data_IF_273196304824
#
_entry.id   IF_273196304824
#
_cell.length_a   1.000
_cell.length_b   1.000
_cell.length_c   1.000
_cell.angle_alpha   90.00
_cell.angle_beta   90.00
_cell.angle_gamma   90.00
#
_symmetry.space_group_name_H-M   'P 1'
#
loop_
_entity.id
_entity.type
_entity.pdbx_description
1 polymer ?
#
# COMPACT_ATOMS: atom_id res chain seq x y z
N UNK A 1 7.09 -13.53 26.14
CA UNK A 1 6.27 -12.50 25.14
C UNK A 1 6.04 -12.80 24.21
N UNK A 2 4.70 -13.17 23.22
CA UNK A 2 4.12 -14.10 22.20
C UNK A 2 4.47 -12.66 21.20
N UNK A 3 5.51 -13.32 20.23
CA UNK A 3 6.12 -12.58 18.98
C UNK A 3 4.62 -12.17 17.50
N UNK A 4 4.37 -11.04 17.58
CA UNK A 4 2.86 -10.84 16.42
C UNK A 4 4.08 -11.88 15.30
N UNK A 5 3.09 -12.68 14.54
CA UNK A 5 3.30 -13.18 13.21
C UNK A 5 2.56 -12.63 11.99
N UNK A 6 1.81 -12.14 12.32
CA UNK A 6 0.65 -11.22 11.30
C UNK A 6 0.14 -10.08 11.86
N UNK A 7 0.27 -9.16 10.50
CA UNK A 7 -0.22 -7.60 10.84
C UNK A 7 -1.38 -7.34 9.97
N UNK A 8 -2.18 -6.74 10.28
CA UNK A 8 -3.30 -6.25 9.33
C UNK A 8 -3.53 -4.78 9.88
N UNK A 9 -3.51 -3.70 8.56
CA UNK A 9 -3.49 -2.62 8.98
C UNK A 9 -4.43 -2.04 7.53
N UNK A 10 -5.46 -1.75 8.34
CA UNK A 10 -6.14 -0.57 7.05
C UNK A 10 -5.99 0.93 7.10
N UNK A 11 -5.64 1.19 6.65
CA UNK A 11 -5.21 2.82 6.17
C UNK A 11 -6.26 4.18 4.92
N UNK A 12 -7.01 5.20 5.62
CA UNK A 12 -7.75 5.79 4.91
C UNK A 12 -7.18 6.72 4.18
N UNK A 13 -7.06 6.85 2.62
CA UNK A 13 -6.68 8.06 1.79
C UNK A 13 -7.12 8.35 1.30
N UNK A 14 -7.40 9.36 1.55
CA UNK A 14 -8.33 11.26 1.47
C UNK A 14 -7.36 12.49 0.96
N UNK A 15 -7.44 12.84 -0.03
CA UNK A 15 -6.90 13.94 -0.66
C UNK A 15 -6.39 15.17 -0.02
N UNK A 16 -6.11 15.46 1.67
CA UNK A 16 -5.31 16.51 1.84
C UNK A 16 -4.62 15.54 3.33
N UNK A 17 -4.98 14.25 3.41
CA UNK A 17 -4.62 14.11 5.29
C UNK A 17 -3.72 12.69 5.43
N UNK A 18 -3.02 12.06 4.45
CA UNK A 18 -2.43 11.23 4.41
C UNK A 18 -1.26 11.20 4.71
N UNK A 19 -0.35 12.33 4.68
CA UNK A 19 1.04 12.33 5.16
C UNK A 19 1.64 11.80 6.26
N UNK A 20 0.71 12.10 7.22
CA UNK A 20 1.07 12.13 8.52
C UNK A 20 0.12 10.62 9.11
N UNK A 21 -0.39 10.12 7.89
CA UNK A 21 -0.95 8.93 8.61
C UNK A 21 -0.11 7.59 7.99
N UNK A 22 0.68 8.22 6.82
CA UNK A 22 1.77 6.94 6.52
C UNK A 22 3.09 7.24 6.84
N UNK A 23 3.08 8.72 7.56
CA UNK A 23 4.19 8.64 8.73
C UNK A 23 4.30 7.71 9.87
N UNK A 24 2.78 7.84 11.03
CA UNK A 24 2.65 6.93 11.26
C UNK A 24 2.86 5.43 11.34
N UNK A 25 2.00 5.10 10.32
CA UNK A 25 2.35 3.96 10.06
C UNK A 25 3.83 3.30 9.62
N UNK A 26 4.30 4.37 9.20
CA UNK A 26 5.97 4.21 8.55
C UNK A 26 6.68 4.08 10.02
N UNK A 27 6.35 4.51 11.37
CA UNK A 27 7.28 4.73 12.15
C UNK A 27 6.72 3.43 13.47
N UNK A 28 5.47 2.99 12.76
CA UNK A 28 4.63 1.68 13.42
C UNK A 28 5.42 0.65 12.92
N UNK A 29 5.69 0.20 12.27
CA UNK A 29 6.14 -0.64 11.44
C UNK A 29 7.80 -1.19 11.55
N UNK A 30 8.45 0.27 11.55
CA UNK A 30 10.17 -0.05 12.20
C UNK A 30 9.57 -0.48 13.44
N UNK A 31 8.89 0.07 14.02
CA UNK A 31 8.97 -0.30 15.69
C UNK A 31 8.90 -1.84 15.91
N UNK A 32 7.99 -1.95 15.17
CA UNK A 32 7.28 -3.53 15.06
C UNK A 32 8.51 -4.52 14.48
N UNK A 33 9.28 -4.34 13.35
CA UNK A 33 10.14 -4.70 12.83
C UNK A 33 11.31 -5.49 14.07
N UNK A 34 11.49 -4.56 15.11
CA UNK A 34 12.53 -4.52 16.26
C UNK A 34 11.98 -5.24 17.12
N UNK A 35 10.56 -5.74 16.69
CA UNK A 35 10.65 -6.68 18.62
C UNK A 35 9.71 -7.81 17.76
N UNK A 36 9.07 -7.75 16.83
CA UNK A 36 8.31 -8.92 16.20
C UNK A 36 8.88 -9.66 15.46
N UNK A 37 8.42 -11.03 15.26
CA UNK A 37 8.98 -12.19 14.03
C UNK A 37 7.72 -11.93 13.33
N UNK A 38 7.57 -11.37 12.48
CA UNK A 38 6.34 -10.84 11.29
C UNK A 38 7.49 -11.41 10.47
N UNK A 39 5.81 -12.65 9.89
CA UNK A 39 6.23 -13.46 8.34
C UNK A 39 5.12 -12.76 7.36
N UNK A 40 3.96 -11.82 7.69
CA UNK A 40 3.10 -11.49 6.47
C UNK A 40 2.36 -10.19 7.32
N UNK A 41 2.13 -9.63 6.33
CA UNK A 41 1.70 -7.74 6.37
C UNK A 41 0.95 -7.79 5.12
N UNK A 42 -0.27 -7.28 5.53
CA UNK A 42 -1.65 -7.19 4.93
C UNK A 42 -2.01 -5.37 5.26
N UNK A 43 -1.76 -4.91 3.99
CA UNK A 43 -2.13 -3.47 4.37
C UNK A 43 -3.21 -2.85 2.98
N UNK A 44 -4.56 -2.46 3.46
CA UNK A 44 -5.75 -2.06 3.08
C UNK A 44 -5.65 -0.85 2.71
N UNK A 45 -5.63 0.25 1.78
CA UNK A 45 -5.38 1.17 1.53
C UNK A 45 -6.80 2.11 0.37
N UNK A 46 -7.62 2.36 0.91
CA UNK A 46 -8.69 3.44 0.36
C UNK A 46 -8.29 4.66 -0.31
N UNK A 47 -8.12 4.50 -1.56
CA UNK A 47 -7.76 5.50 -2.51
C UNK A 47 -9.04 6.37 -2.74
N UNK A 48 -8.69 7.66 -3.09
CA UNK A 48 -9.72 8.25 -3.74
C UNK A 48 -9.76 9.59 -4.67
N UNK A 49 -10.63 10.08 -5.55
CA UNK A 49 -10.15 11.34 -6.19
C UNK A 49 -9.11 10.97 -7.38
N UNK A 50 -8.14 11.96 -7.88
CA UNK A 50 -7.06 11.57 -8.78
C UNK A 50 -5.72 10.73 -8.43
N UNK A 51 -6.09 10.16 -9.43
CA UNK A 51 -4.66 9.00 -9.33
C UNK A 51 -4.10 9.27 -10.92
N UNK A 52 -2.45 9.47 -10.36
CA UNK A 52 -1.37 9.91 -11.52
C UNK A 52 -0.55 8.90 -11.43
N UNK A 53 0.58 8.72 -12.66
CA UNK A 53 1.64 7.91 -12.32
C UNK A 53 2.72 8.69 -11.99
N UNK A 54 2.57 9.64 -11.08
CA UNK A 54 3.43 10.65 -10.49
C UNK A 54 3.56 9.62 -9.31
N UNK A 55 5.02 9.43 -8.86
CA UNK A 55 5.41 8.36 -7.99
C UNK A 55 4.94 9.15 -6.54
N UNK A 56 4.15 8.69 -5.59
CA UNK A 56 3.86 9.05 -4.07
C UNK A 56 4.69 8.92 -3.53
N UNK A 57 5.18 9.96 -2.45
CA UNK A 57 6.77 9.54 -1.95
C UNK A 57 6.06 9.33 -0.38
N UNK A 58 4.99 9.16 -0.14
CA UNK A 58 4.55 8.25 0.86
C UNK A 58 4.60 6.64 0.47
N UNK A 59 4.10 6.15 -0.68
CA UNK A 59 4.25 4.91 -0.78
C UNK A 59 5.47 4.40 -1.78
N UNK A 60 6.56 5.13 -1.83
CA UNK A 60 7.59 5.10 -1.87
C UNK A 60 8.50 4.56 -0.90
N UNK A 61 8.08 5.58 0.36
CA UNK A 61 8.79 5.11 1.82
C UNK A 61 8.03 3.68 2.16
N UNK A 62 7.07 3.79 2.01
CA UNK A 62 5.91 2.40 2.50
C UNK A 62 7.16 0.96 1.47
N UNK A 63 7.43 1.34 0.24
CA UNK A 63 7.98 0.21 -0.29
C UNK A 63 9.57 0.12 0.12
N UNK A 64 10.10 1.03 0.61
CA UNK A 64 11.14 1.12 0.98
C UNK A 64 11.02 -0.15 2.30
N UNK A 65 10.80 0.65 3.42
CA UNK A 65 10.78 0.22 4.77
C UNK A 65 10.28 -1.45 4.56
N UNK A 66 8.76 -1.60 4.11
CA UNK A 66 8.89 -3.26 3.79
C UNK A 66 10.01 -4.07 2.72
N UNK A 67 10.77 -3.43 2.25
CA UNK A 67 11.72 -4.43 1.58
C UNK A 67 13.32 -4.52 2.36
N UNK A 68 13.12 -3.49 3.14
CA UNK A 68 14.31 -2.91 3.50
C UNK A 68 14.73 -3.96 4.96
N UNK A 69 16.78 -4.21 5.04
CA UNK A 69 16.39 -5.97 5.51
C UNK A 69 16.60 -5.07 7.28
N UNK A 70 15.71 -5.78 8.00
CA UNK A 70 15.53 -6.35 9.01
C UNK A 70 13.89 -6.85 9.79
N UNK A 71 13.29 -7.37 8.65
CA UNK A 71 12.33 -7.88 8.45
C UNK A 71 12.80 -9.80 8.48
N UNK A 72 13.46 -10.16 9.36
CA UNK A 72 14.11 -11.51 8.90
C UNK A 72 13.65 -12.85 8.53
N UNK A 73 12.06 -12.61 9.22
CA UNK A 73 10.88 -13.64 8.82
C UNK A 73 10.19 -13.45 7.90
N UNK A 74 10.01 -12.37 7.11
CA UNK A 74 8.46 -11.38 6.18
C UNK A 74 9.05 -12.60 5.19
N UNK A 75 8.12 -12.94 4.80
CA UNK A 75 7.81 -13.91 3.77
C UNK A 75 6.49 -13.38 2.55
N UNK A 76 5.66 -12.19 2.99
CA UNK A 76 4.07 -12.27 2.33
C UNK A 76 4.24 -10.84 2.92
N UNK A 77 3.50 -9.98 1.67
CA UNK A 77 2.93 -8.68 1.73
C UNK A 77 2.08 -8.73 1.01
N UNK A 78 0.99 -8.34 1.73
CA UNK A 78 -0.66 -8.22 0.56
C UNK A 78 -1.24 -6.71 0.53
N UNK A 79 -1.40 -6.27 -0.32
CA UNK A 79 -1.71 -5.00 -0.80
C UNK A 79 -2.86 -4.42 -1.31
N UNK A 80 -3.92 -4.40 -0.89
CA UNK A 80 -5.54 -4.30 -1.01
C UNK A 80 -5.67 -2.42 -1.51
N UNK A 81 -5.84 -2.06 -2.67
CA UNK A 81 -6.17 -0.99 -2.64
C UNK A 81 -7.89 -0.94 -2.90
N UNK A 82 -8.38 -0.55 -2.17
CA UNK A 82 -9.86 0.30 -2.35
C UNK A 82 -10.05 1.14 -2.79
N UNK A 83 -10.68 1.50 -4.39
CA UNK A 83 -10.67 2.63 -5.30
C UNK A 83 -12.59 3.12 -5.39
N UNK A 84 -12.52 4.51 -4.49
CA UNK A 84 -13.64 5.24 -4.28
C UNK A 84 -13.73 6.45 -5.74
N UNK A 85 -14.65 6.65 -6.41
CA UNK A 85 -14.60 8.03 -7.77
C UNK A 85 -13.50 8.43 -8.04
N UNK A 86 -12.48 7.28 -8.62
CA UNK A 86 -11.42 7.30 -9.23
C UNK A 86 -11.34 8.01 -10.80
N UNK A 87 -10.55 9.22 -10.83
CA UNK A 87 -10.60 9.63 -12.53
C UNK A 87 -8.47 9.96 -12.57
N UNK A 88 -8.57 9.63 -13.96
CA UNK A 88 -7.33 9.52 -14.07
C UNK A 88 -6.68 10.92 -14.42
N UNK A 89 -5.62 11.13 -14.00
CA UNK A 89 -5.31 12.84 -13.96
C UNK A 89 -4.40 12.74 -15.86
N UNK A 90 -5.14 14.05 -16.08
CA UNK A 90 -4.69 13.94 -17.28
C UNK A 90 -5.56 13.13 -19.06
N UNK A 91 -5.89 12.49 -18.19
CA UNK A 91 -6.77 11.57 -19.39
C UNK A 91 -6.06 11.10 -20.29
N UNK A 92 -4.60 10.77 -19.48
CA UNK A 92 -3.92 9.91 -20.73
C UNK A 92 -4.10 8.38 -21.16
N UNK A 93 -4.40 7.65 -19.86
CA UNK A 93 -5.15 6.62 -19.56
C UNK A 93 -6.33 6.20 -19.54
N UNK A 94 -7.40 4.49 -19.57
CA UNK A 94 -8.78 4.49 -18.39
C UNK A 94 -7.82 3.97 -17.08
N UNK A 95 -9.10 4.81 -16.18
CA UNK A 95 -8.27 4.09 -14.93
C UNK A 95 -8.08 2.80 -14.59
N UNK A 96 -8.85 1.67 -15.20
CA UNK A 96 -8.05 0.41 -15.30
C UNK A 96 -6.82 0.25 -15.64
N UNK A 97 -5.97 0.59 -17.02
CA UNK A 97 -4.63 0.58 -17.03
C UNK A 97 -3.72 1.40 -16.02
N UNK A 98 -4.20 2.45 -15.58
CA UNK A 98 -4.03 2.87 -14.23
C UNK A 98 -3.36 1.88 -13.43
N UNK A 99 -4.43 1.36 -12.98
CA UNK A 99 -4.63 0.63 -11.95
C UNK A 99 -3.56 -1.09 -12.00
N UNK A 100 -3.62 -1.50 -13.30
CA UNK A 100 -2.68 -2.62 -13.45
C UNK A 100 -0.84 -1.80 -13.48
N UNK A 101 -0.79 -0.83 -13.68
CA UNK A 101 0.46 0.02 -14.06
C UNK A 101 1.11 0.13 -12.35
N UNK A 102 -0.24 0.35 -11.49
CA UNK A 102 0.40 1.29 -9.95
C UNK A 102 1.47 0.20 -9.41
N UNK A 103 1.42 -1.55 -9.08
CA UNK A 103 2.49 -2.37 -8.56
C UNK A 103 3.59 -1.62 -8.79
N UNK A 104 4.11 -1.59 -10.28
CA UNK A 104 5.48 -1.19 -10.88
C UNK A 104 5.86 0.04 -10.37
N UNK A 105 4.66 1.12 -10.69
CA UNK A 105 5.07 2.33 -10.20
C UNK A 105 5.30 2.58 -8.86
N UNK A 106 4.17 2.26 -8.16
CA UNK A 106 4.29 2.79 -6.98
C UNK A 106 4.89 1.88 -5.28
N UNK A 107 5.53 0.68 -5.88
CA UNK A 107 5.91 -0.37 -5.01
C UNK A 107 6.90 -0.86 -5.73
N UNK A 108 7.71 -0.53 -6.44
CA UNK A 108 9.66 -0.88 -7.58
C UNK A 108 9.97 -2.26 -6.95
N UNK A 109 10.38 -1.66 -5.56
CA UNK A 109 11.21 -2.48 -4.96
C UNK A 109 10.29 -4.01 -4.33
N UNK A 110 9.33 -3.92 -4.11
CA UNK A 110 8.21 -5.13 -3.61
C UNK A 110 7.93 -5.75 -4.93
N UNK A 111 7.92 -5.43 -6.07
CA UNK A 111 7.37 -5.60 -7.42
C UNK A 111 8.19 -7.04 -7.81
N UNK A 112 9.92 -6.30 -7.73
CA UNK A 112 10.92 -6.97 -8.01
C UNK A 112 11.18 -7.36 -7.43
N UNK A 113 11.25 -7.63 -5.55
CA UNK A 113 11.79 -8.83 -4.65
C UNK A 113 11.46 -10.22 -4.99
N UNK A 114 12.02 -11.35 -5.37
CA UNK A 114 11.83 -12.42 -5.91
C UNK A 114 11.63 -13.37 -4.11
N UNK A 115 12.13 -12.77 -3.13
CA UNK A 115 12.16 -13.17 -2.02
C UNK A 115 11.04 -13.24 -0.99
N UNK A 116 10.24 -12.12 -1.53
CA UNK A 116 8.78 -11.74 -1.26
C UNK A 116 7.32 -12.30 -1.85
N UNK A 117 6.46 -12.75 -1.33
CA UNK A 117 5.45 -12.84 -1.98
C UNK A 117 4.49 -11.99 -1.72
N UNK A 118 4.85 -10.67 -3.02
CA UNK A 118 3.78 -9.81 -3.17
C UNK A 118 2.92 -9.99 -3.90
N UNK A 119 1.36 -9.77 -3.17
CA UNK A 119 0.18 -9.44 -4.18
C UNK A 119 -0.11 -8.09 -3.72
N UNK A 120 -1.04 -7.86 -5.29
CA UNK A 120 -1.75 -6.58 -5.38
C UNK A 120 -2.87 -6.49 -5.90
N UNK A 121 -4.01 -6.33 -4.97
CA UNK A 121 -5.31 -6.56 -5.29
C UNK A 121 -5.84 -4.87 -5.55
N UNK A 122 -6.76 -4.39 -6.45
CA UNK A 122 -7.74 -3.89 -6.68
C UNK A 122 -9.35 -3.95 -6.71
N UNK A 123 -9.69 -3.44 -5.44
CA UNK A 123 -11.15 -3.38 -5.57
C UNK A 123 -11.60 -1.88 -5.64
N UNK A 124 -12.90 -1.79 -7.04
CA UNK A 124 -13.23 -0.92 -7.40
C UNK A 124 -14.78 -0.55 -6.51
N UNK A 125 -14.99 0.18 -5.58
CA UNK A 125 -16.38 0.31 -4.52
C UNK A 125 -17.24 0.84 -5.67
N UNK A 126 -18.56 0.53 -5.64
CA UNK A 126 -19.79 1.18 -6.58
C UNK A 126 -20.32 2.48 -5.38
N UNK A 127 -20.28 3.43 -6.72
CA UNK A 127 -21.09 4.72 -6.02
C UNK A 127 -21.97 3.88 -4.36
N UNK A 128 -22.29 4.68 -3.33
CA UNK A 128 -23.34 4.47 -3.05
C UNK A 128 -24.11 5.43 -3.59
N UNK A 129 -25.32 4.98 -3.89
CA UNK A 129 -26.01 5.99 -4.61
C UNK A 129 -27.22 6.42 -3.33
N UNK A 130 -26.78 7.48 -2.77
CA UNK A 130 -27.69 7.79 -1.88
C UNK A 130 -29.42 8.70 -2.38
N UNK A 131 -30.19 8.01 -2.30
CA UNK A 131 -31.08 7.76 -2.76
C UNK A 131 -32.30 9.15 -2.54
#
# INVERSE_FOLDING_TARGET
>A
MQALKDVNIALPLGHAYASDLFYDLIAELEQMRSKNDIRSIVLGLNISGEIGYQQCNDLDQLDMVLTESGWPNLEQVFITIYTHNVRAIGGVLPVNEMLRKLPATQFPRLSSNDSLVFRFVTVQMPFATIQ
#
